data_IF_244501871168
#
_entry.id   IF_244501871168
#
_cell.length_a   1.000
_cell.length_b   1.000
_cell.length_c   1.000
_cell.angle_alpha   90.00
_cell.angle_beta   90.00
_cell.angle_gamma   90.00
#
_symmetry.space_group_name_H-M   'P 1'
#
loop_
_entity.id
_entity.type
_entity.pdbx_description
1 polymer ?
#
# COMPACT_ATOMS: atom_id res chain seq x y z
N UNK A 1 15.22 -36.64 -21.67
CA UNK A 1 15.65 -36.11 -20.70
C UNK A 1 16.43 -35.12 -20.38
N UNK A 2 17.28 -34.41 -21.05
CA UNK A 2 18.33 -32.91 -21.26
C UNK A 2 17.08 -32.06 -21.57
N UNK A 3 15.86 -32.48 -22.66
CA UNK A 3 14.92 -31.14 -22.75
C UNK A 3 13.85 -30.62 -21.14
N UNK A 4 13.94 -32.09 -20.70
CA UNK A 4 13.15 -31.62 -19.12
C UNK A 4 13.79 -31.18 -18.19
N UNK A 5 15.04 -31.72 -18.11
CA UNK A 5 16.09 -30.88 -17.43
C UNK A 5 16.34 -29.13 -17.41
N UNK A 6 16.23 -28.79 -18.70
CA UNK A 6 16.71 -27.87 -19.42
C UNK A 6 15.44 -26.50 -19.11
N UNK A 7 14.06 -26.98 -19.13
CA UNK A 7 12.64 -26.69 -18.39
C UNK A 7 12.61 -26.24 -17.08
N UNK A 8 12.98 -27.52 -15.97
CA UNK A 8 13.05 -27.36 -15.09
C UNK A 8 14.38 -26.63 -14.54
N UNK A 9 15.39 -26.69 -14.79
CA UNK A 9 16.41 -25.34 -14.98
C UNK A 9 16.20 -24.15 -15.13
N UNK A 10 15.37 -24.06 -15.94
CA UNK A 10 14.66 -22.40 -16.64
C UNK A 10 13.53 -22.05 -15.52
N UNK A 11 12.98 -22.93 -15.53
CA UNK A 11 11.23 -22.42 -13.95
C UNK A 11 12.20 -22.18 -12.67
N UNK A 12 13.61 -23.13 -12.34
CA UNK A 12 14.05 -22.46 -11.65
C UNK A 12 15.20 -21.38 -11.17
N UNK A 13 15.54 -20.79 -12.31
CA UNK A 13 16.07 -19.51 -12.82
C UNK A 13 14.86 -18.61 -12.65
N UNK A 14 13.94 -18.31 -13.35
CA UNK A 14 13.40 -17.83 -13.39
C UNK A 14 12.79 -17.32 -11.80
N UNK A 15 12.54 -18.52 -11.21
CA UNK A 15 12.25 -18.04 -9.69
C UNK A 15 13.38 -17.40 -8.62
N UNK A 16 14.64 -17.68 -9.15
CA UNK A 16 15.98 -16.69 -8.83
C UNK A 16 16.06 -15.41 -9.39
N UNK A 17 15.45 -14.80 -10.15
CA UNK A 17 15.90 -13.69 -11.03
C UNK A 17 14.36 -12.64 -10.77
N UNK A 18 13.85 -13.24 -9.88
CA UNK A 18 12.45 -12.45 -10.02
C UNK A 18 12.19 -12.12 -8.27
N UNK A 19 13.31 -11.83 -7.24
CA UNK A 19 13.59 -11.40 -5.97
C UNK A 19 14.83 -10.25 -6.14
N UNK A 20 15.35 -9.95 -7.24
CA UNK A 20 15.82 -9.07 -7.02
C UNK A 20 15.85 -7.51 -7.59
N UNK A 21 14.77 -7.09 -7.96
CA UNK A 21 14.11 -5.79 -8.30
C UNK A 21 13.40 -5.35 -7.11
N UNK A 22 13.40 -4.53 -6.04
CA UNK A 22 12.70 -3.65 -5.09
C UNK A 22 12.58 -4.13 -3.70
N UNK A 23 13.70 -4.13 -3.30
CA UNK A 23 13.17 -3.98 -1.41
C UNK A 23 14.41 -2.77 -1.16
N UNK A 24 13.81 -1.79 -1.64
CA UNK A 24 14.46 0.01 -1.08
C UNK A 24 13.51 0.53 -0.16
N UNK A 25 12.67 0.31 0.50
CA UNK A 25 12.20 1.09 1.35
C UNK A 25 12.06 0.54 2.64
N UNK A 26 13.15 1.09 4.16
CA UNK A 26 12.85 2.32 4.69
C UNK A 26 11.76 2.30 5.56
N UNK A 27 12.78 1.86 7.12
CA UNK A 27 11.98 2.09 8.25
C UNK A 27 10.63 1.36 8.28
N UNK A 28 10.09 0.49 8.73
CA UNK A 28 8.89 -0.59 9.18
C UNK A 28 9.04 -1.59 9.95
N UNK A 29 8.36 -2.07 10.97
CA UNK A 29 8.40 -3.31 11.54
C UNK A 29 8.89 -4.32 10.78
N UNK A 30 9.51 -5.24 11.70
CA UNK A 30 9.87 -6.90 10.93
C UNK A 30 8.70 -7.61 10.37
N UNK A 31 9.01 -7.69 9.01
CA UNK A 31 8.16 -8.27 8.16
C UNK A 31 8.13 -9.37 7.22
N UNK A 32 8.02 -9.93 7.15
CA UNK A 32 7.86 -11.78 6.78
C UNK A 32 7.88 -11.27 5.33
N UNK A 33 9.13 -10.84 4.43
CA UNK A 33 8.92 -10.67 3.38
C UNK A 33 8.55 -11.25 2.23
N UNK A 34 7.93 -10.80 0.81
CA UNK A 34 7.39 -11.03 -0.27
C UNK A 34 7.53 -13.09 -0.51
N UNK A 35 6.71 -13.93 -0.29
CA UNK A 35 6.53 -15.23 -0.21
C UNK A 35 6.78 -15.43 -1.81
N UNK A 36 7.59 -16.42 -2.32
CA UNK A 36 7.86 -16.67 -3.60
C UNK A 36 6.58 -17.65 -4.21
N UNK A 37 5.34 -18.12 -3.71
CA UNK A 37 3.99 -18.38 -4.20
C UNK A 37 2.67 -17.28 -4.05
N UNK A 38 2.80 -16.98 -2.72
CA UNK A 38 1.41 -16.09 -2.88
C UNK A 38 2.18 -15.18 -1.59
N UNK A 39 1.78 -14.01 -1.25
CA UNK A 39 2.47 -12.48 -0.27
C UNK A 39 0.91 -12.77 -0.13
N UNK A 40 0.24 -12.27 0.72
CA UNK A 40 -0.42 -11.95 1.57
C UNK A 40 -0.52 -11.38 2.74
N UNK A 41 -0.15 -10.34 2.78
CA UNK A 41 0.33 -9.46 4.16
C UNK A 41 -0.23 -8.10 4.39
N UNK A 42 -0.28 -7.43 5.26
CA UNK A 42 -0.06 -6.04 5.95
C UNK A 42 1.26 -5.48 6.17
N UNK A 43 1.41 -4.37 6.14
CA UNK A 43 2.53 -3.12 6.20
C UNK A 43 2.49 -2.28 6.60
N UNK A 44 3.01 -1.92 7.77
CA UNK A 44 2.41 -0.33 8.38
C UNK A 44 3.50 0.44 7.32
N UNK A 45 2.84 1.37 6.86
CA UNK A 45 3.40 2.42 5.90
C UNK A 45 4.24 3.60 6.40
N UNK A 46 2.91 4.56 6.96
CA UNK A 46 3.10 5.18 7.20
C UNK A 46 2.41 6.20 8.49
N UNK A 47 3.20 6.66 9.48
CA UNK A 47 2.88 7.32 10.86
C UNK A 47 2.63 8.80 10.71
N UNK A 48 1.90 9.83 10.56
CA UNK A 48 1.92 10.91 11.09
C UNK A 48 2.23 11.37 12.14
N UNK A 49 3.17 12.00 13.29
CA UNK A 49 3.21 12.69 14.51
C UNK A 49 1.51 13.63 14.46
N UNK A 50 1.74 12.88 15.99
CA UNK A 50 -0.28 13.39 16.70
C UNK A 50 0.08 14.87 16.60
N UNK A 51 -0.48 15.62 16.58
CA UNK A 51 -1.24 16.94 16.05
C UNK A 51 -0.97 17.72 17.90
N UNK A 52 0.47 18.16 18.12
CA UNK A 52 0.16 18.82 19.61
C UNK A 52 -0.97 19.54 20.22
N UNK A 53 -1.09 20.19 19.33
CA UNK A 53 -3.17 20.68 19.61
C UNK A 53 -3.93 20.78 18.50
N UNK A 54 -5.16 21.11 19.21
CA UNK A 54 -5.92 20.87 18.37
C UNK A 54 -7.49 22.31 18.41
N UNK A 55 -6.44 23.34 18.74
CA UNK A 55 -6.61 24.89 19.37
C UNK A 55 -7.30 25.53 17.63
N UNK A 56 -6.55 25.23 17.03
CA UNK A 56 -7.02 25.86 15.59
C UNK A 56 -7.94 25.34 14.71
N UNK A 57 -7.99 24.40 14.89
CA UNK A 57 -9.14 23.40 14.30
C UNK A 57 -10.07 22.84 14.79
N UNK A 58 -11.62 22.74 13.88
CA UNK A 58 -12.46 21.80 14.16
C UNK A 58 -12.67 20.64 13.53
N UNK A 59 -12.85 19.52 14.80
CA UNK A 59 -12.95 17.54 14.75
C UNK A 59 -14.20 17.40 13.74
N UNK A 60 -14.20 17.20 13.07
CA UNK A 60 -15.38 16.55 12.18
C UNK A 60 -15.55 14.88 12.26
N UNK A 61 -14.55 14.16 12.45
CA UNK A 61 -14.80 13.28 13.08
C UNK A 61 -13.68 12.12 12.11
N UNK A 62 -13.59 10.61 12.82
CA UNK A 62 -12.74 10.16 12.29
C UNK A 62 -12.87 9.73 10.78
N UNK A 63 -12.05 9.10 9.93
CA UNK A 63 -12.11 8.54 8.62
C UNK A 63 -11.59 7.78 8.14
N UNK A 64 -11.80 7.10 7.12
CA UNK A 64 -11.11 5.56 6.39
C UNK A 64 -11.50 5.84 5.42
N UNK A 65 -10.25 5.78 4.24
CA UNK A 65 -10.00 5.72 3.34
C UNK A 65 -9.29 4.28 2.20
N UNK A 66 -9.53 4.06 1.12
CA UNK A 66 -8.87 3.22 0.29
C UNK A 66 -8.11 3.39 -0.75
N UNK A 67 -7.25 2.94 -1.23
CA UNK A 67 -6.84 3.02 -2.98
C UNK A 67 -6.46 1.71 -3.16
N UNK A 68 -6.23 1.64 -4.34
CA UNK A 68 -6.27 0.43 -4.88
C UNK A 68 -5.02 0.45 -6.24
N UNK A 69 -3.63 -0.16 -6.57
CA UNK A 69 -3.59 -0.38 -8.09
C UNK A 69 -3.44 -2.00 -8.19
N UNK A 70 -3.70 -2.48 -9.21
CA UNK A 70 -3.33 -3.87 -9.43
C UNK A 70 -2.10 -3.73 -10.90
N UNK A 71 -1.22 -4.49 -10.78
CA UNK A 71 -0.32 -5.53 -11.57
C UNK A 71 0.10 -6.71 -12.39
N UNK A 72 -0.03 -6.59 -13.74
CA UNK A 72 0.08 -7.96 -14.31
C UNK A 72 1.08 -7.91 -14.79
N UNK A 73 2.59 -8.78 -14.49
CA UNK A 73 3.41 -9.31 -15.20
C UNK A 73 4.23 -8.29 -14.76
N UNK A 74 3.75 -6.89 -13.96
CA UNK A 74 4.88 -5.93 -14.53
C UNK A 74 4.53 -4.81 -15.63
N UNK A 75 3.77 -5.46 -16.57
CA UNK A 75 3.44 -4.86 -18.01
C UNK A 75 2.19 -4.06 -18.16
N UNK A 76 1.07 -4.71 -17.27
CA UNK A 76 0.46 -3.69 -17.05
C UNK A 76 -0.48 -3.51 -15.67
N UNK A 77 0.11 -2.20 -15.45
CA UNK A 77 -0.44 -1.35 -14.09
C UNK A 77 -1.70 -1.04 -14.39
N UNK A 78 -2.75 -1.23 -13.50
CA UNK A 78 -4.13 0.25 -13.18
C UNK A 78 -4.28 0.36 -12.01
N UNK A 79 -5.67 1.48 -11.84
CA UNK A 79 -5.45 1.65 -10.39
C UNK A 79 -4.67 2.87 -9.68
N UNK A 80 -4.76 3.40 -8.65
CA UNK A 80 -4.01 4.27 -7.89
C UNK A 80 -3.82 4.01 -6.64
N UNK A 81 -3.23 3.57 -6.09
CA UNK A 81 -2.38 3.31 -4.96
C UNK A 81 -1.90 4.13 -3.71
N UNK A 82 -1.85 5.53 -4.45
CA UNK A 82 -1.28 6.81 -3.82
C UNK A 82 -2.06 6.94 -1.91
N UNK A 83 -1.50 7.94 -1.63
CA UNK A 83 -2.06 8.69 0.04
C UNK A 83 -3.08 9.78 -0.73
N UNK A 84 -2.69 9.91 -2.23
CA UNK A 84 -3.80 11.24 -2.23
C UNK A 84 -5.49 10.88 -2.64
N UNK A 85 -5.08 9.25 -3.50
CA UNK A 85 -6.34 8.23 -3.93
C UNK A 85 -7.09 7.71 -2.49
N UNK A 86 -6.60 7.73 -1.68
CA UNK A 86 -6.89 7.02 -0.20
C UNK A 86 -7.23 8.00 0.15
N UNK A 87 -6.92 9.28 0.72
CA UNK A 87 -7.72 10.66 1.29
C UNK A 87 -8.68 11.55 0.24
N UNK A 88 -8.98 11.34 -0.87
CA UNK A 88 -9.68 11.85 -1.47
C UNK A 88 -11.26 10.79 -1.37
N UNK A 89 -11.03 9.29 -1.31
CA UNK A 89 -11.84 8.32 -0.71
C UNK A 89 -12.41 8.62 0.25
N UNK A 90 -11.23 8.55 1.46
CA UNK A 90 -11.55 9.33 2.98
C UNK A 90 -12.46 10.64 3.14
N UNK A 91 -11.91 11.50 2.44
CA UNK A 91 -13.01 12.79 2.66
C UNK A 91 -14.30 12.75 1.55
N UNK A 92 -14.56 12.36 1.06
CA UNK A 92 -15.83 11.97 -0.06
C UNK A 92 -17.13 12.04 1.25
N UNK A 93 -17.45 11.37 1.93
CA UNK A 93 -18.37 11.62 3.03
C UNK A 93 -18.17 13.20 3.84
N UNK A 94 -16.95 13.78 3.70
CA UNK A 94 -16.69 14.91 4.78
C UNK A 94 -16.81 16.58 3.68
N UNK A 95 -17.84 16.52 3.16
CA UNK A 95 -17.36 17.60 2.02
C UNK A 95 -17.44 19.12 2.63
N UNK A 96 -17.42 19.52 4.03
CA UNK A 96 -16.97 20.50 4.89
C UNK A 96 -15.22 20.16 5.34
N UNK A 97 -14.78 19.00 5.03
CA UNK A 97 -13.44 18.72 5.65
C UNK A 97 -12.04 19.80 4.88
N UNK A 98 -11.20 20.11 5.28
CA UNK A 98 -10.37 20.59 4.59
C UNK A 98 -9.48 19.86 4.84
N UNK A 99 -9.05 18.81 5.59
CA UNK A 99 -7.64 18.21 5.47
C UNK A 99 -8.02 17.04 6.72
N UNK A 100 -7.65 16.05 6.74
CA UNK A 100 -7.08 15.28 7.71
C UNK A 100 -5.65 15.26 8.37
N UNK A 101 -5.69 14.86 9.76
CA UNK A 101 -4.54 15.17 10.91
C UNK A 101 -4.63 13.33 11.73
N UNK A 102 -3.26 13.47 12.01
CA UNK A 102 -2.99 11.77 12.51
C UNK A 102 -3.41 10.76 11.80
N UNK A 103 -2.57 11.01 10.69
CA UNK A 103 -2.69 10.02 9.44
C UNK A 103 -2.05 8.75 9.78
N UNK A 104 -2.45 7.64 9.94
CA UNK A 104 -2.14 6.19 9.84
C UNK A 104 -2.59 5.94 8.46
N UNK A 105 -1.06 4.88 7.59
CA UNK A 105 -1.53 4.35 6.25
C UNK A 105 -1.03 3.07 6.36
N UNK A 106 -1.60 1.88 6.45
CA UNK A 106 -1.09 0.66 6.00
C UNK A 106 -1.17 0.05 4.62
N UNK A 107 -0.30 -0.56 4.37
CA UNK A 107 -0.54 -1.09 3.00
C UNK A 107 -1.16 -2.79 2.76
N UNK A 108 -1.74 -3.21 2.34
CA UNK A 108 -1.80 -4.62 1.91
C UNK A 108 -1.37 -4.30 0.58
N UNK A 109 -0.69 -5.88 0.45
CA UNK A 109 0.14 -6.25 -1.02
C UNK A 109 -0.61 -8.09 -1.04
N UNK A 110 -1.17 -8.43 -2.07
CA UNK A 110 -1.21 -9.72 -2.76
C UNK A 110 -0.73 -9.65 -3.63
N UNK A 111 -0.03 -10.27 -3.61
CA UNK A 111 0.96 -11.40 -4.60
C UNK A 111 0.61 -12.85 -5.41
N UNK A 112 0.41 -12.95 -6.36
CA UNK A 112 0.43 -14.60 -6.91
C UNK A 112 1.59 -15.19 -7.71
N UNK A 113 2.55 -15.85 -7.80
CA UNK A 113 3.56 -16.23 -8.37
C UNK A 113 4.87 -14.58 -8.63
N UNK A 114 4.17 -13.61 -8.11
CA UNK A 114 4.93 -12.53 -8.50
C UNK A 114 4.32 -11.85 -9.95
N UNK A 115 3.69 -12.45 -10.64
CA UNK A 115 2.92 -12.45 -11.63
C UNK A 115 1.76 -11.66 -11.75
N UNK A 116 0.68 -11.60 -10.82
CA UNK A 116 -0.56 -10.80 -10.41
C UNK A 116 0.05 -10.20 -9.11
N UNK A 117 -0.12 -8.82 -8.93
CA UNK A 117 0.47 -7.58 -7.78
C UNK A 117 -0.80 -6.78 -7.51
N UNK A 118 -1.48 -7.42 -6.62
CA UNK A 118 -2.72 -5.79 -6.33
C UNK A 118 -1.90 -4.71 -4.52
N UNK A 119 -2.16 -4.29 -4.44
CA UNK A 119 -1.72 -3.31 -3.63
C UNK A 119 -2.65 -2.44 -3.02
N UNK A 120 -3.02 -2.44 -2.25
CA UNK A 120 -4.34 -1.39 -1.46
C UNK A 120 -3.69 -0.71 -0.34
N UNK A 121 -3.98 0.64 0.01
CA UNK A 121 -3.43 1.56 0.64
C UNK A 121 -4.95 1.71 1.65
N UNK A 122 -4.66 1.67 3.22
CA UNK A 122 -5.85 1.82 3.68
C UNK A 122 -5.30 3.17 4.72
N UNK A 123 -5.88 4.13 4.59
CA UNK A 123 -5.84 5.44 5.27
C UNK A 123 -6.95 5.23 6.02
N UNK A 124 -6.24 5.89 7.59
CA UNK A 124 -7.12 6.12 8.69
C UNK A 124 -6.56 7.78 9.21
N UNK A 125 -7.55 8.28 9.75
CA UNK A 125 -6.94 9.50 10.41
C UNK A 125 -8.41 10.44 10.89
N UNK A 126 -8.11 11.79 11.44
CA UNK A 126 -9.48 12.48 11.73
C UNK A 126 -9.67 13.94 10.38
N UNK A 127 -10.93 13.93 9.99
CA UNK A 127 -11.27 14.43 9.73
C UNK A 127 -11.35 16.01 9.92
N UNK A 128 -10.46 17.29 9.70
CA UNK A 128 -10.68 18.67 10.24
C UNK A 128 -11.23 19.57 9.18
N UNK A 129 -11.37 20.93 9.67
CA UNK A 129 -12.05 21.87 8.80
C UNK A 129 -11.37 23.13 10.22
N UNK A 130 -10.27 23.92 9.37
CA UNK A 130 -9.44 24.88 10.03
C UNK A 130 -10.61 26.32 10.38
N UNK A 131 -9.99 26.65 11.93
CA UNK A 131 -10.91 27.43 11.97
C UNK A 131 -10.30 28.66 12.10
N UNK A 132 -10.91 29.85 10.91
CA UNK A 132 -10.81 30.91 10.04
C UNK A 132 -10.51 32.33 11.75
#
# INVERSE_FOLDING_TARGET
MKKILCVCVAVALAAVFSSCAGYGYGNGFAYAGPGLILTDAYYGGYIQPKAESLKDVEVLGPVKGVSKSSSILGWVSTGDSSILAAKADALRNYPNADDIINIEVDSKVHSILGVISDVELHLRGIAIKYKK
#
